data_IF_515266921765
#
_entry.id   IF_515266921765
#
_cell.length_a   1.000
_cell.length_b   1.000
_cell.length_c   1.000
_cell.angle_alpha   90.00
_cell.angle_beta   90.00
_cell.angle_gamma   90.00
#
_symmetry.space_group_name_H-M   'P 1'
#
loop_
_entity.id
_entity.type
_entity.pdbx_description
1 polymer ?
#
# COMPACT_ATOMS: atom_id res chain seq x y z
N UNK A 1 -25.07 -4.76 13.63
CA UNK A 1 -25.19 -4.60 12.12
C UNK A 1 -23.94 -3.55 11.80
N UNK A 2 -23.04 -4.22 11.43
CA UNK A 2 -21.65 -3.00 10.89
C UNK A 2 -21.55 -2.84 9.52
N UNK A 3 -21.60 -2.28 8.87
CA UNK A 3 -21.59 -1.53 7.36
C UNK A 3 -20.12 -1.35 7.16
N UNK A 4 -19.66 -2.00 6.23
CA UNK A 4 -18.65 -2.22 5.78
C UNK A 4 -18.19 -1.51 4.75
N UNK A 5 -17.74 -0.32 3.84
CA UNK A 5 -17.37 -0.26 2.72
C UNK A 5 -16.48 -0.56 1.94
N UNK A 6 -16.38 -1.79 1.02
CA UNK A 6 -15.25 -2.09 0.24
C UNK A 6 -14.98 -1.30 -0.61
N UNK A 7 -13.88 -0.99 -0.94
CA UNK A 7 -13.68 -0.05 -1.93
C UNK A 7 -13.02 -1.02 -3.16
N UNK A 8 -13.90 -1.76 -4.12
CA UNK A 8 -13.16 -2.45 -5.46
C UNK A 8 -12.85 -1.55 -6.61
N UNK A 9 -11.81 -1.67 -7.46
CA UNK A 9 -10.98 -0.80 -8.14
C UNK A 9 -11.10 -1.84 -9.63
N UNK A 10 -11.76 -1.40 -10.84
CA UNK A 10 -11.59 -2.01 -11.63
C UNK A 10 -11.17 -1.68 -13.04
N UNK A 11 -9.93 -1.37 -13.47
CA UNK A 11 -9.16 -0.56 -14.39
C UNK A 11 -10.27 -1.40 -16.05
N UNK A 12 -10.68 -0.67 -16.62
CA UNK A 12 -11.07 -1.20 -18.08
C UNK A 12 -10.55 -0.17 -19.32
N UNK A 13 -9.35 -1.48 -19.98
CA UNK A 13 -8.78 -1.63 -21.41
C UNK A 13 -9.73 -1.90 -22.58
N UNK A 14 -10.59 -1.81 -23.31
CA UNK A 14 -11.25 -1.99 -24.82
C UNK A 14 -9.98 -2.36 -25.74
N UNK A 15 -9.76 -3.66 -26.12
CA UNK A 15 -8.88 -3.51 -27.74
C UNK A 15 -9.10 -4.37 -27.89
N UNK A 16 -9.64 -4.10 -29.20
CA UNK A 16 -10.28 -5.47 -30.20
C UNK A 16 -8.96 -5.85 -30.83
N UNK A 17 -8.61 -7.09 -31.30
CA UNK A 17 -8.05 -7.36 -32.03
C UNK A 17 -8.38 -8.71 -32.64
N UNK A 18 -9.06 -9.21 -33.51
CA UNK A 18 -9.04 -10.26 -33.96
C UNK A 18 -7.59 -11.19 -34.46
N UNK A 19 -6.90 -11.84 -33.84
CA UNK A 19 -6.79 -13.27 -34.51
C UNK A 19 -6.33 -14.13 -33.86
N UNK A 20 -6.66 -15.31 -34.31
CA UNK A 20 -6.51 -17.35 -34.67
C UNK A 20 -6.58 -17.64 -33.29
N UNK A 21 -7.13 -18.60 -33.42
CA UNK A 21 -7.52 -19.45 -31.91
C UNK A 21 -6.20 -19.97 -30.87
N UNK A 22 -5.24 -19.70 -30.28
CA UNK A 22 -4.69 -20.24 -29.53
C UNK A 22 -5.61 -20.04 -28.12
N UNK A 23 -6.56 -20.87 -27.56
CA UNK A 23 -7.12 -20.44 -26.23
C UNK A 23 -5.68 -20.73 -25.00
N UNK A 24 -5.14 -19.80 -25.35
CA UNK A 24 -4.39 -19.80 -23.91
C UNK A 24 -5.22 -18.83 -22.87
N UNK A 25 -5.92 -20.05 -21.58
CA UNK A 25 -6.51 -19.26 -20.30
C UNK A 25 -5.88 -18.13 -19.60
N UNK A 26 -6.25 -17.17 -20.25
CA UNK A 26 -6.16 -15.85 -19.27
C UNK A 26 -6.38 -16.10 -17.77
N UNK A 27 -5.89 -16.94 -16.88
CA UNK A 27 -5.67 -17.12 -15.92
C UNK A 27 -5.98 -15.44 -15.40
N UNK A 28 -6.82 -15.09 -14.87
CA UNK A 28 -6.97 -13.89 -13.92
C UNK A 28 -6.84 -15.12 -12.64
N UNK A 29 -5.87 -14.33 -12.15
CA UNK A 29 -5.95 -14.97 -10.87
C UNK A 29 -6.66 -13.89 -10.03
N UNK A 30 -7.82 -14.26 -9.88
CA UNK A 30 -8.46 -13.34 -8.56
C UNK A 30 -7.67 -13.24 -7.38
N UNK A 31 -7.03 -12.08 -8.05
CA UNK A 31 -6.00 -11.35 -6.80
C UNK A 31 -6.78 -11.47 -5.02
N UNK A 32 -6.20 -12.59 -4.72
CA UNK A 32 -6.68 -12.58 -3.01
C UNK A 32 -6.33 -10.94 -2.52
N UNK A 33 -7.97 -10.65 -2.03
CA UNK A 33 -8.10 -9.50 -1.62
C UNK A 33 -7.66 -9.67 -0.22
N UNK A 34 -6.09 -8.60 0.11
CA UNK A 34 -5.54 -8.79 1.57
C UNK A 34 -6.37 -7.72 2.50
N UNK A 35 -6.84 -8.23 3.59
CA UNK A 35 -7.25 -7.33 4.41
C UNK A 35 -6.47 -6.75 5.23
N UNK A 36 -6.34 -5.70 5.25
CA UNK A 36 -4.94 -4.74 6.46
C UNK A 36 -5.62 -4.56 8.31
N UNK A 37 -5.67 -4.94 8.75
CA UNK A 37 -5.94 -5.33 10.30
C UNK A 37 -5.19 -3.65 11.22
N UNK A 38 -6.47 -3.40 12.17
CA UNK A 38 -5.25 -2.24 12.84
C UNK A 38 -4.30 -3.36 13.69
N UNK A 39 -3.34 -2.54 14.05
CA UNK A 39 -2.32 -3.39 15.09
C UNK A 39 -3.28 -3.16 16.65
N UNK A 40 -2.90 -3.96 17.32
CA UNK A 40 -3.47 -3.10 18.56
C UNK A 40 -2.47 -3.15 19.64
N UNK A 41 -2.88 -2.02 20.59
CA UNK A 41 -2.12 -1.46 21.30
C UNK A 41 -0.71 -0.29 20.80
N UNK A 42 -0.96 -0.56 19.64
CA UNK A 42 0.25 0.80 18.70
C UNK A 42 -0.49 2.37 18.26
N UNK A 43 -0.40 3.30 19.22
CA UNK A 43 -0.75 4.51 18.96
C UNK A 43 0.67 5.23 19.16
N UNK A 44 0.31 6.16 18.01
CA UNK A 44 1.71 7.59 17.69
C UNK A 44 0.91 8.75 18.05
N UNK A 45 2.17 9.14 18.33
CA UNK A 45 1.88 11.15 17.92
C UNK A 45 1.90 11.70 16.83
N UNK A 46 2.40 11.00 15.81
CA UNK A 46 2.51 11.39 14.46
C UNK A 46 2.65 10.39 12.99
N UNK A 47 1.69 10.72 12.13
CA UNK A 47 2.07 10.04 10.95
C UNK A 47 3.22 9.43 10.65
N UNK A 48 4.37 10.37 10.77
CA UNK A 48 5.88 9.98 10.34
C UNK A 48 6.34 8.56 11.46
N UNK A 49 6.12 9.27 13.18
CA UNK A 49 6.21 7.62 13.68
C UNK A 49 5.50 6.28 13.65
N UNK A 50 4.41 7.04 13.09
CA UNK A 50 3.77 5.51 12.90
C UNK A 50 4.18 4.63 11.62
N UNK A 51 4.62 5.30 10.53
CA UNK A 51 5.41 4.46 9.32
C UNK A 51 6.99 4.24 10.16
N UNK A 52 7.45 4.67 10.64
CA UNK A 52 8.92 4.34 10.88
C UNK A 52 8.69 3.41 12.23
N UNK A 53 7.57 3.07 13.07
CA UNK A 53 7.04 2.16 13.56
C UNK A 53 6.79 0.47 12.40
N UNK A 54 6.66 0.93 11.29
CA UNK A 54 5.95 -0.22 10.56
C UNK A 54 7.25 -0.70 9.68
N UNK A 55 8.25 0.10 9.58
CA UNK A 55 9.61 -0.34 9.21
C UNK A 55 10.44 -1.06 9.75
N UNK A 56 10.19 -0.66 11.48
CA UNK A 56 10.88 -1.37 12.55
C UNK A 56 10.19 -3.61 12.62
N UNK A 57 9.03 -3.29 12.20
CA UNK A 57 8.37 -3.75 12.20
C UNK A 57 8.25 -5.33 11.35
N UNK A 58 8.08 -4.69 10.29
CA UNK A 58 8.27 -5.31 9.05
C UNK A 58 9.20 -5.27 7.69
N UNK A 59 10.34 -4.86 7.82
CA UNK A 59 11.40 -4.63 7.28
C UNK A 59 12.20 -6.16 6.86
N UNK A 60 12.56 -6.29 8.26
CA UNK A 60 13.40 -7.39 7.82
C UNK A 60 12.79 -8.66 7.21
N UNK A 61 11.36 -9.00 7.75
CA UNK A 61 10.41 -10.22 7.29
C UNK A 61 10.01 -10.09 5.93
N UNK A 62 9.88 -8.66 5.17
CA UNK A 62 9.66 -8.29 3.96
C UNK A 62 10.58 -9.00 2.80
N UNK A 63 11.88 -8.46 3.66
CA UNK A 63 13.24 -8.26 2.86
C UNK A 63 13.43 -10.11 2.40
N UNK A 64 13.49 -10.08 3.53
CA UNK A 64 13.41 -12.38 3.75
C UNK A 64 12.66 -13.10 2.74
N UNK A 65 11.57 -13.07 3.07
CA UNK A 65 10.18 -13.66 2.21
C UNK A 65 9.77 -13.24 0.82
N UNK A 66 10.58 -11.77 0.58
CA UNK A 66 10.38 -11.31 -0.94
C UNK A 66 8.93 -11.59 -0.68
N UNK A 67 8.29 -10.35 0.24
CA UNK A 67 6.71 -9.99 0.56
C UNK A 67 6.59 -8.43 0.31
N UNK A 68 5.41 -8.04 0.32
CA UNK A 68 5.02 -6.73 0.41
C UNK A 68 4.39 -6.93 1.89
N UNK A 69 4.55 -5.69 2.52
CA UNK A 69 3.71 -5.59 3.35
C UNK A 69 3.37 -4.41 3.68
N UNK A 70 2.13 -3.63 3.83
CA UNK A 70 1.21 -2.46 3.76
C UNK A 70 0.12 -2.64 4.40
N UNK A 71 -0.18 -1.12 4.57
CA UNK A 71 -1.23 -0.90 5.17
C UNK A 71 -2.18 0.60 5.12
N UNK A 72 -2.55 1.50 6.04
CA UNK A 72 -2.91 2.79 5.93
C UNK A 72 -2.33 3.08 8.02
N UNK A 73 -2.21 4.37 7.32
CA UNK A 73 -2.25 5.19 8.80
C UNK A 73 -3.41 6.14 9.11
N UNK A 74 -4.22 5.91 9.82
CA UNK A 74 -5.19 5.89 10.85
C UNK A 74 -5.51 7.48 11.69
N UNK A 75 -6.07 8.53 11.36
CA UNK A 75 -6.30 9.54 12.21
C UNK A 75 -7.18 9.29 13.15
N UNK A 76 -7.07 9.03 14.62
CA UNK A 76 -8.46 9.49 16.03
C UNK A 76 -8.76 10.74 16.04
N UNK A 77 -9.98 10.60 16.45
CA UNK A 77 -10.53 11.85 16.71
C UNK A 77 -9.62 12.37 17.79
N UNK A 78 -8.96 11.98 18.42
CA UNK A 78 -7.83 12.64 19.69
C UNK A 78 -6.45 13.14 18.75
N UNK A 79 -6.44 12.73 17.47
CA UNK A 79 -5.72 13.92 16.86
C UNK A 79 -4.68 12.82 16.85
N UNK A 80 -4.74 11.50 17.39
CA UNK A 80 -3.52 10.00 18.02
C UNK A 80 -3.19 9.67 16.62
N UNK A 81 -2.61 8.68 16.03
CA UNK A 81 -2.09 7.85 14.57
C UNK A 81 -2.36 6.86 15.10
N UNK A 82 -3.03 5.97 14.60
CA UNK A 82 -2.98 4.18 14.78
C UNK A 82 -2.81 3.97 13.45
N UNK A 83 -2.06 2.14 13.05
CA UNK A 83 -1.72 1.65 11.72
C UNK A 83 -2.61 0.45 11.42
N UNK A 84 -2.54 0.06 10.21
CA UNK A 84 -3.22 -0.81 9.89
C UNK A 84 -2.42 -1.77 9.06
N UNK A 85 -1.76 -3.24 9.20
CA UNK A 85 -1.26 -3.98 8.51
C UNK A 85 -1.52 -5.13 8.07
N UNK A 86 -1.29 -5.48 6.87
CA UNK A 86 -1.30 -6.81 5.94
C UNK A 86 -0.27 -6.69 5.33
N UNK A 87 -0.22 -8.38 4.68
CA UNK A 87 1.22 -8.77 4.00
C UNK A 87 0.58 -9.37 2.63
N UNK A 88 1.48 -9.48 1.40
CA UNK A 88 1.10 -9.76 0.29
C UNK A 88 1.81 -11.22 0.30
N UNK A 89 1.15 -12.33 -0.47
CA UNK A 89 2.41 -13.65 -0.95
C UNK A 89 3.41 -13.12 -1.44
N UNK A 90 4.48 -14.09 -1.24
CA UNK A 90 6.20 -13.64 -1.61
C UNK A 90 5.65 -13.96 -3.25
N UNK A 91 6.53 -13.23 -3.71
CA UNK A 91 6.90 -12.68 -5.12
C UNK A 91 5.14 -12.40 -5.61
N UNK A 92 4.52 -11.50 -5.11
CA UNK A 92 2.87 -11.17 -5.97
C UNK A 92 3.76 -9.60 -6.45
N UNK A 93 3.53 -9.11 -7.81
CA UNK A 93 4.08 -8.01 -8.35
C UNK A 93 2.00 -6.91 -8.05
N UNK A 94 1.14 -7.46 -8.11
CA UNK A 94 0.30 -6.74 -8.60
C UNK A 94 -1.02 -7.27 -6.45
N UNK A 95 -1.22 -6.43 -6.01
CA UNK A 95 -1.82 -6.48 -4.96
C UNK A 95 -2.80 -5.65 -4.42
N UNK A 96 -4.35 -6.14 -4.32
CA UNK A 96 -5.64 -5.78 -3.87
C UNK A 96 -5.62 -5.59 -2.50
N UNK A 97 -5.81 -4.48 -1.27
CA UNK A 97 -6.16 -4.34 -0.83
C UNK A 97 -7.53 -3.96 0.26
N UNK A 98 -7.86 -4.16 0.99
CA UNK A 98 -8.63 -3.49 1.97
C UNK A 98 -8.33 -2.72 3.33
N UNK A 99 -8.73 -1.74 3.57
CA UNK A 99 -8.50 -0.99 4.65
C UNK A 99 -9.89 -1.15 5.93
N UNK A 100 -9.66 -2.55 6.89
CA UNK A 100 -10.26 -2.21 8.08
C UNK A 100 -9.89 -1.19 9.17
N UNK A 101 -10.86 -0.48 9.51
CA UNK A 101 -10.83 0.82 10.47
C UNK A 101 -11.25 0.56 11.72
N UNK A 102 -11.05 1.13 12.57
CA UNK A 102 -11.98 1.41 13.82
C UNK A 102 -13.14 2.75 13.26
N UNK A 103 -14.66 2.54 14.40
CA UNK A 103 -15.74 3.80 13.52
C UNK A 103 -15.09 4.59 14.22
N UNK A 104 -14.95 5.65 13.35
CA UNK A 104 -14.40 7.43 13.78
C UNK A 104 -13.17 7.52 13.10
N UNK A 105 -12.29 6.55 13.00
CA UNK A 105 -10.76 7.15 12.47
C UNK A 105 -10.64 7.36 11.36
N UNK A 106 -10.05 8.03 11.02
CA UNK A 106 -9.99 8.99 9.17
C UNK A 106 -8.38 8.31 8.53
N UNK A 107 -8.35 7.75 7.18
CA UNK A 107 -7.63 7.36 6.79
C UNK A 107 -6.86 9.10 6.16
N UNK A 108 -5.38 8.99 6.67
CA UNK A 108 -4.76 9.87 6.34
C UNK A 108 -3.46 9.64 5.27
N UNK A 109 -3.06 8.27 5.66
CA UNK A 109 -1.93 8.04 4.68
C UNK A 109 -1.80 6.71 4.18
N UNK A 110 -1.20 6.08 3.04
CA UNK A 110 -0.88 4.80 2.85
C UNK A 110 0.45 4.31 3.24
N UNK A 111 0.85 3.56 3.10
CA UNK A 111 2.51 3.05 3.52
C UNK A 111 2.40 1.26 3.13
N UNK A 112 3.74 1.22 2.12
CA UNK A 112 4.03 -0.10 1.92
C UNK A 112 5.77 -0.23 1.85
N UNK A 113 5.87 -1.77 2.21
CA UNK A 113 7.36 -2.02 1.77
C UNK A 113 7.58 -2.68 0.58
N UNK A 114 8.64 -2.87 -0.52
CA UNK A 114 8.87 -3.65 -1.46
C UNK A 114 9.91 -4.81 -0.69
N UNK A 115 9.53 -6.03 -0.87
CA UNK A 115 10.05 -7.18 -0.71
C UNK A 115 12.21 -7.56 -0.87
N UNK A 116 12.47 -8.39 -1.82
CA UNK A 116 13.41 -8.57 -1.39
C UNK A 116 14.48 -7.59 -2.04
N UNK A 117 15.78 -6.90 -1.75
CA UNK A 117 16.75 -5.87 -2.49
C UNK A 117 16.59 -6.40 -3.83
N UNK A 118 16.12 -5.18 -4.34
CA UNK A 118 16.58 -4.81 -5.98
C UNK A 118 17.07 -3.34 -6.38
N UNK A 119 17.29 -2.85 -7.74
CA UNK A 119 17.17 -1.86 -7.91
C UNK A 119 16.13 -1.24 -8.15
N UNK A 120 15.14 -1.70 -8.66
CA UNK A 120 13.54 -1.46 -8.81
C UNK A 120 12.89 -1.52 -7.10
N UNK A 121 13.44 -2.06 -6.18
CA UNK A 121 12.49 -1.88 -4.46
C UNK A 121 12.73 -0.60 -4.21
N UNK A 122 13.51 0.60 -4.50
CA UNK A 122 14.37 1.80 -3.82
C UNK A 122 13.09 2.95 -4.60
N UNK A 123 12.47 2.70 -5.14
CA UNK A 123 11.79 3.43 -5.84
C UNK A 123 10.44 2.99 -5.77
N UNK A 124 8.76 4.01 -5.51
CA UNK A 124 7.67 4.00 -6.00
C UNK A 124 7.83 3.42 -7.61
N UNK A 125 6.52 2.28 -7.64
CA UNK A 125 6.28 2.06 -8.47
C UNK A 125 5.00 2.68 -9.88
N UNK A 126 4.91 2.71 -11.13
CA UNK A 126 3.84 3.20 -11.86
C UNK A 126 2.62 3.04 -10.95
N UNK A 127 2.69 1.98 -10.69
CA UNK A 127 0.79 2.04 -9.99
C UNK A 127 0.67 2.23 -8.24
N UNK A 128 1.75 2.92 -8.23
CA UNK A 128 1.87 3.40 -6.49
C UNK A 128 1.34 5.05 -7.06
N UNK A 129 2.15 5.36 -7.88
CA UNK A 129 1.83 6.68 -8.39
C UNK A 129 0.13 7.36 -9.38
N UNK A 130 -0.34 5.79 -9.59
CA UNK A 130 -1.27 6.23 -10.23
C UNK A 130 -2.62 5.73 -9.26
N UNK A 131 -2.01 4.64 -7.91
CA UNK A 131 -2.63 4.77 -6.63
C UNK A 131 -2.80 6.23 -5.57
N UNK A 132 -1.65 6.70 -5.91
CA UNK A 132 -1.96 8.21 -5.12
C UNK A 132 -2.32 9.42 -5.83
N UNK A 133 -2.28 9.30 -7.44
CA UNK A 133 -3.05 10.12 -8.11
C UNK A 133 -4.68 9.87 -8.20
N UNK A 134 -5.61 8.55 -8.21
CA UNK A 134 -6.61 8.40 -8.06
C UNK A 134 -7.34 9.02 -6.40
N UNK A 135 -6.52 8.16 -5.12
CA UNK A 135 -6.84 8.38 -4.25
C UNK A 135 -6.77 9.61 -3.38
N UNK A 136 -5.77 10.57 -3.77
CA UNK A 136 -5.42 11.51 -3.66
C UNK A 136 -4.56 11.46 -1.97
N UNK A 137 -4.38 10.45 -1.36
CA UNK A 137 -3.80 10.46 -0.41
C UNK A 137 -1.67 10.33 -0.12
N UNK A 138 -1.67 10.59 0.48
CA UNK A 138 0.12 10.29 0.69
C UNK A 138 0.15 8.99 0.70
N UNK A 139 1.19 8.57 0.28
CA UNK A 139 1.57 6.98 0.24
C UNK A 139 3.56 6.95 0.30
N UNK A 140 3.70 6.28 1.40
CA UNK A 140 4.85 5.90 1.99
C UNK A 140 5.85 4.83 2.01
N UNK A 141 6.70 4.70 1.67
CA UNK A 141 7.52 3.77 0.51
C UNK A 141 8.39 3.53 1.67
N UNK A 142 8.24 2.08 1.89
CA UNK A 142 9.69 1.59 2.65
C UNK A 142 10.59 0.72 2.32
N UNK A 143 11.73 1.33 2.09
CA UNK A 143 12.75 0.40 1.05
C UNK A 143 13.54 -0.65 1.75
N UNK A 144 14.04 -1.44 0.76
CA UNK A 144 14.80 -3.04 1.50
C UNK A 144 15.71 -1.84 2.36
N UNK A 145 17.06 -1.13 1.84
CA UNK A 145 17.56 -0.07 2.53
C UNK A 145 17.21 0.42 3.79
N UNK A 146 16.13 0.16 4.66
CA UNK A 146 15.21 0.98 5.40
C UNK A 146 15.09 2.45 5.31
N UNK A 147 15.22 3.31 3.92
CA UNK A 147 15.13 4.49 3.81
C UNK A 147 13.41 4.32 3.64
N UNK A 148 12.62 5.64 4.01
CA UNK A 148 11.23 6.17 4.37
C UNK A 148 11.36 7.05 3.03
N UNK A 149 10.46 6.89 1.79
CA UNK A 149 9.71 7.83 0.89
C UNK A 149 8.62 8.33 0.96
N UNK A 150 8.23 9.31 0.53
CA UNK A 150 6.89 9.56 0.56
C UNK A 150 6.26 10.24 -1.09
N UNK A 151 5.48 9.75 -1.18
CA UNK A 151 4.74 9.99 -2.59
C UNK A 151 3.32 11.09 -2.53
N UNK A 152 3.29 12.21 -2.70
CA UNK A 152 1.95 13.00 -2.55
C UNK A 152 2.14 13.31 -3.99
N UNK A 153 0.43 13.59 -3.57
CA UNK A 153 -0.45 13.45 -5.07
C UNK A 153 -0.23 15.29 -5.09
N UNK A 154 -0.18 16.04 -6.20
CA UNK A 154 -0.73 17.77 -6.13
C UNK A 154 -1.45 17.57 -7.38
N UNK A 155 -2.52 18.58 -7.48
CA UNK A 155 -3.14 18.88 -8.39
C UNK A 155 -2.63 19.64 -9.93
N UNK A 156 -1.30 19.05 -10.05
CA UNK A 156 -0.22 19.54 -10.94
C UNK A 156 0.95 18.86 -11.14
N UNK A 157 0.57 17.47 -10.59
CA UNK A 157 1.87 16.09 -10.52
C UNK A 157 2.40 16.02 -9.38
N UNK A 158 2.82 14.64 -9.51
CA UNK A 158 3.51 13.84 -8.06
C UNK A 158 4.51 14.23 -8.06
N UNK A 159 5.00 14.74 -6.88
CA UNK A 159 6.68 14.93 -6.32
C UNK A 159 6.67 14.00 -5.67
N UNK A 160 7.83 13.21 -6.06
CA UNK A 160 8.32 12.42 -4.81
C UNK A 160 9.73 13.30 -3.82
N UNK A 161 9.42 12.69 -2.43
CA UNK A 161 9.95 13.33 -1.37
C UNK A 161 10.42 12.69 -0.47
N UNK A 162 11.55 12.86 -0.35
CA UNK A 162 12.37 11.72 0.95
C UNK A 162 12.24 12.30 1.82
N UNK A 163 11.83 11.41 2.57
CA UNK A 163 12.47 11.93 4.54
C UNK A 163 13.94 11.42 4.90
N UNK A 164 14.54 12.65 5.72
CA UNK A 164 15.70 12.71 5.90
C UNK A 164 15.36 12.35 7.39
N UNK A 165 15.83 11.24 8.16
CA UNK A 165 16.19 10.94 9.66
C UNK A 165 17.31 12.28 9.85
#
# INVERSE_FOLDING_TARGET
MTHFNAFQFKSRTLQVLLCSALFIPLYTQASDVIRTMPLQNLVFDSEVAAVEAMKDHCLAESSHEDAEHMGAILQTNDSRFLVTHGQAKPGQTTVTFAILRPPTSKVVALWHTHGAPGRRTERFSIQDSDTVREIGLPFYLIAPSGQISLLVGTKKGIPNVQLTS
#
